data_IF_064713271068
#
_entry.id   IF_064713271068
#
_cell.length_a   1.000
_cell.length_b   1.000
_cell.length_c   1.000
_cell.angle_alpha   90.00
_cell.angle_beta   90.00
_cell.angle_gamma   90.00
#
_symmetry.space_group_name_H-M   'P 1'
#
loop_
_entity.id
_entity.type
_entity.pdbx_description
1 polymer ?
#
# COMPACT_ATOMS: atom_id res chain seq x y z
N UNK A 1 -3.11 -17.69 12.08
CA UNK A 1 -4.44 -17.98 11.77
C UNK A 1 -4.65 -17.13 10.41
N UNK A 2 -4.39 -15.74 9.78
CA UNK A 2 -4.41 -15.59 8.83
C UNK A 2 -3.87 -16.08 7.30
N UNK A 3 -2.99 -17.18 8.06
CA UNK A 3 -2.64 -17.80 6.68
C UNK A 3 -3.64 -18.97 6.54
N UNK A 4 -4.37 -19.34 6.99
CA UNK A 4 -5.17 -20.95 6.81
C UNK A 4 -6.02 -20.14 5.86
N UNK A 5 -6.28 -19.01 5.72
CA UNK A 5 -7.99 -18.34 4.85
C UNK A 5 -7.43 -17.95 3.38
N UNK A 6 -6.12 -18.07 2.81
CA UNK A 6 -5.70 -17.25 1.74
C UNK A 6 -5.46 -19.07 1.09
N UNK A 7 -6.18 -20.27 1.34
CA UNK A 7 -6.35 -21.36 0.32
C UNK A 7 -7.21 -20.95 -0.76
N UNK A 8 -6.85 -20.82 -1.81
CA UNK A 8 -7.31 -20.73 -2.83
C UNK A 8 -6.93 -20.48 -4.44
N UNK A 9 -6.87 -21.60 -5.18
CA UNK A 9 -6.21 -21.26 -6.43
C UNK A 9 -5.51 -20.40 -7.35
N UNK A 10 -4.80 -19.46 -6.42
CA UNK A 10 -4.51 -18.28 -7.25
C UNK A 10 -2.10 -18.48 -6.84
N UNK A 11 -2.02 -19.14 -7.59
CA UNK A 11 -0.31 -19.79 -7.73
C UNK A 11 0.58 -19.05 -8.74
N UNK A 12 -0.52 -18.40 -10.00
CA UNK A 12 0.39 -17.65 -10.45
C UNK A 12 0.62 -16.04 -10.14
N UNK A 13 0.01 -15.69 -9.31
CA UNK A 13 0.50 -14.46 -8.92
C UNK A 13 1.01 -14.17 -7.15
N UNK A 14 2.48 -14.02 -7.38
CA UNK A 14 3.57 -14.34 -6.29
C UNK A 14 3.64 -13.01 -5.36
N UNK A 15 3.67 -11.78 -6.05
CA UNK A 15 4.16 -10.66 -5.69
C UNK A 15 2.73 -10.30 -4.61
N UNK A 16 2.05 -10.64 -4.82
CA UNK A 16 0.33 -10.06 -3.97
C UNK A 16 -0.21 -10.93 -3.32
N UNK A 17 -0.42 -10.67 -2.25
CA UNK A 17 -1.09 -11.87 -1.44
C UNK A 17 -2.52 -11.01 -0.54
N UNK A 18 -3.73 -11.74 -0.67
CA UNK A 18 -5.18 -11.09 -0.12
C UNK A 18 -6.31 -12.07 0.48
N UNK A 19 -7.17 -11.70 0.90
CA UNK A 19 -8.24 -12.48 1.36
C UNK A 19 -8.95 -11.54 2.61
N UNK A 20 -9.63 -12.61 2.85
CA UNK A 20 -10.45 -11.91 4.34
C UNK A 20 -9.60 -12.40 5.18
N UNK A 21 -10.30 -11.83 6.46
CA UNK A 21 -9.36 -11.61 7.88
C UNK A 21 -10.55 -11.19 8.72
N UNK A 22 -10.31 -11.45 10.05
CA UNK A 22 -10.95 -11.14 10.67
C UNK A 22 -9.92 -10.01 12.05
N UNK A 23 -10.71 -8.48 12.18
CA UNK A 23 -10.34 -8.13 13.51
C UNK A 23 -11.21 -7.97 14.55
N UNK A 24 -11.22 -8.61 15.39
CA UNK A 24 -12.14 -8.19 16.66
C UNK A 24 -13.75 -8.64 16.15
N UNK A 25 -13.69 -9.71 15.34
CA UNK A 25 -15.09 -10.36 14.77
C UNK A 25 -15.25 -9.99 13.60
N UNK A 26 -14.85 -8.39 13.18
CA UNK A 26 -15.57 -7.83 11.95
C UNK A 26 -14.52 -8.33 10.82
N UNK A 27 -14.94 -8.84 9.80
CA UNK A 27 -14.64 -8.58 8.46
C UNK A 27 -14.12 -7.50 7.56
N UNK A 28 -12.72 -7.81 7.31
CA UNK A 28 -12.16 -6.79 6.69
C UNK A 28 -11.34 -7.65 5.40
N UNK A 29 -10.95 -7.01 4.71
CA UNK A 29 -10.49 -7.40 3.01
C UNK A 29 -8.89 -7.23 3.35
N UNK A 30 -8.24 -8.01 3.76
CA UNK A 30 -6.87 -7.12 3.67
C UNK A 30 -5.50 -8.13 2.16
N UNK A 31 -4.71 -6.98 1.79
CA UNK A 31 -4.34 -6.96 0.14
C UNK A 31 -2.81 -6.53 0.59
N UNK A 32 -2.11 -7.19 0.34
CA UNK A 32 -0.67 -6.64 0.51
C UNK A 32 0.48 -7.19 -0.46
N UNK A 33 1.33 -6.42 -0.48
CA UNK A 33 2.53 -7.09 -1.18
C UNK A 33 3.65 -7.38 -0.92
N UNK A 34 4.23 -8.74 -0.96
CA UNK A 34 5.00 -9.92 -0.46
C UNK A 34 6.62 -9.64 -1.01
N UNK A 35 7.39 -9.17 -0.69
CA UNK A 35 8.63 -8.98 -1.18
C UNK A 35 9.44 -10.46 -0.80
N UNK A 36 8.91 -11.55 -0.29
CA UNK A 36 10.30 -12.44 0.47
C UNK A 36 10.57 -12.75 1.39
N UNK A 37 10.97 -13.57 1.85
CA UNK A 37 11.91 -13.39 3.36
C UNK A 37 14.01 -13.85 2.84
N UNK A 38 13.73 -14.19 1.96
CA UNK A 38 15.46 -14.50 1.51
C UNK A 38 15.19 -14.19 0.04
N UNK A 39 16.37 -14.55 -0.02
CA UNK A 39 16.90 -14.35 -1.90
C UNK A 39 16.18 -15.00 -2.51
N UNK A 40 15.89 -15.95 -2.82
CA UNK A 40 15.18 -17.04 -3.66
C UNK A 40 13.94 -16.17 -3.47
N UNK A 41 13.07 -16.63 -2.41
CA UNK A 41 11.91 -15.64 -2.27
C UNK A 41 11.90 -14.51 -2.84
N UNK A 42 12.17 -13.75 -2.53
CA UNK A 42 12.69 -12.22 -3.39
C UNK A 42 12.22 -12.44 -4.76
N UNK A 43 13.49 -13.33 -5.10
CA UNK A 43 13.70 -13.39 -6.87
C UNK A 43 12.16 -13.71 -6.99
N UNK A 44 11.73 -14.51 -6.72
CA UNK A 44 10.65 -15.28 -7.32
C UNK A 44 9.34 -14.47 -7.17
N UNK A 45 9.47 -13.69 -6.39
CA UNK A 45 8.57 -12.39 -6.04
C UNK A 45 8.52 -11.04 -6.62
N UNK A 46 9.65 -11.42 -7.13
CA UNK A 46 9.59 -9.78 -7.98
C UNK A 46 10.09 -8.84 -7.55
N UNK A 47 11.03 -9.48 -6.43
CA UNK A 47 11.56 -8.35 -5.00
C UNK A 47 10.45 -7.21 -4.86
N UNK A 48 8.96 -7.66 -4.61
CA UNK A 48 8.32 -7.03 -4.01
C UNK A 48 7.30 -6.12 -5.21
N UNK A 49 7.80 -6.16 -6.42
CA UNK A 49 7.10 -5.41 -7.83
C UNK A 49 5.98 -6.08 -8.32
N UNK A 50 5.11 -5.67 -8.13
CA UNK A 50 3.99 -6.68 -8.95
C UNK A 50 3.46 -6.53 -9.85
N UNK A 51 3.15 -7.12 -10.46
CA UNK A 51 2.82 -7.83 -12.13
C UNK A 51 1.17 -7.39 -12.29
N UNK A 52 0.73 -6.95 -13.56
CA UNK A 52 -0.31 -6.80 -14.45
C UNK A 52 -1.57 -7.42 -13.18
N UNK A 53 -1.22 -8.39 -13.01
CA UNK A 53 -2.02 -9.89 -12.65
C UNK A 53 -1.87 -9.77 -10.80
N UNK A 54 -1.10 -8.99 -10.32
CA UNK A 54 -1.14 -8.73 -8.80
C UNK A 54 -2.24 -7.38 -8.68
N UNK A 55 -1.88 -6.56 -9.54
CA UNK A 55 -2.91 -5.34 -9.36
C UNK A 55 -4.53 -5.56 -9.81
N UNK A 56 -4.95 -6.19 -10.82
CA UNK A 56 -6.10 -6.83 -11.20
C UNK A 56 -6.50 -7.88 -9.52
N UNK A 57 -5.58 -8.38 -9.38
CA UNK A 57 -6.10 -9.63 -8.02
C UNK A 57 -6.51 -8.08 -6.80
N UNK A 58 -5.95 -7.54 -6.52
CA UNK A 58 -6.48 -6.77 -5.63
C UNK A 58 -7.32 -6.07 -6.24
N UNK A 59 -7.33 -5.39 -7.35
CA UNK A 59 -8.70 -4.69 -7.48
C UNK A 59 -10.47 -5.86 -7.55
N UNK A 60 -10.17 -7.08 -7.65
CA UNK A 60 -10.95 -7.97 -7.75
C UNK A 60 -11.34 -8.15 -6.20
N UNK A 61 -10.72 -8.22 -5.19
CA UNK A 61 -10.47 -8.27 -3.87
C UNK A 61 -11.25 -6.76 -3.26
N UNK A 62 -10.79 -5.88 -3.53
CA UNK A 62 -11.59 -4.57 -3.62
C UNK A 62 -12.91 -4.47 -3.60
N UNK A 63 -13.13 -5.05 -5.22
CA UNK A 63 -14.64 -5.24 -5.62
C UNK A 63 -15.60 -6.09 -4.92
N UNK A 64 -15.08 -6.60 -4.60
CA UNK A 64 -15.32 -7.99 -3.73
C UNK A 64 -15.78 -7.38 -1.81
N UNK A 65 -14.75 -6.70 -1.78
CA UNK A 65 -15.19 -6.01 -0.43
C UNK A 65 -16.32 -5.07 -0.62
N UNK A 66 -16.33 -4.23 -1.98
CA UNK A 66 -17.58 -3.43 -1.75
C UNK A 66 -18.53 -3.95 -1.98
N UNK A 67 -18.69 -5.44 -2.40
CA UNK A 67 -19.89 -6.03 -2.40
C UNK A 67 -20.76 -6.54 -1.16
N UNK A 68 -19.70 -7.02 -0.46
CA UNK A 68 -20.17 -7.41 0.92
C UNK A 68 -19.70 -6.43 2.24
N UNK A 69 -19.64 -5.26 1.96
CA UNK A 69 -19.69 -3.91 2.99
C UNK A 69 -18.39 -4.12 4.00
N UNK A 70 -17.22 -4.58 3.27
CA UNK A 70 -16.04 -5.09 3.88
C UNK A 70 -15.01 -3.78 4.29
N UNK A 71 -14.62 -3.27 4.74
CA UNK A 71 -13.27 -2.22 4.71
C UNK A 71 -12.25 -2.95 4.21
N UNK A 72 -11.39 -2.25 3.31
CA UNK A 72 -10.30 -2.67 2.60
C UNK A 72 -9.29 -2.06 3.45
N UNK A 73 -8.07 -2.85 3.87
CA UNK A 73 -6.92 -2.68 4.52
C UNK A 73 -5.82 -3.20 3.58
N UNK A 74 -4.73 -2.08 2.98
CA UNK A 74 -3.44 -2.25 2.23
C UNK A 74 -2.53 -2.33 3.11
N UNK A 75 -1.13 -3.13 2.75
CA UNK A 75 -0.11 -2.87 3.30
C UNK A 75 0.85 -3.31 2.25
N UNK A 76 1.48 -1.88 1.48
CA UNK A 76 2.27 -1.57 0.55
C UNK A 76 3.81 -1.48 1.08
N UNK A 77 4.39 -2.58 0.15
CA UNK A 77 5.92 -2.58 0.09
C UNK A 77 6.68 -2.89 -0.77
N UNK A 78 6.56 -1.80 -2.11
CA UNK A 78 7.15 -2.04 -3.02
C UNK A 78 8.20 -0.73 -3.80
N UNK A 79 9.00 -1.04 -4.37
CA UNK A 79 9.89 -0.42 -4.91
C UNK A 79 9.45 0.38 -6.00
N UNK A 80 8.11 -0.41 -6.81
CA UNK A 80 7.53 0.22 -7.81
C UNK A 80 6.72 -0.82 -8.72
N UNK A 81 6.26 -0.58 -9.77
CA UNK A 81 5.54 -1.84 -9.88
C UNK A 81 6.69 -2.53 -11.62
N UNK A 82 6.38 -3.70 -11.20
CA UNK A 82 7.42 -4.76 -12.14
C UNK A 82 7.58 -4.09 -13.91
N UNK A 83 8.77 -3.46 -14.39
CA UNK A 83 9.37 -2.85 -15.30
C UNK A 83 9.42 -3.56 -16.41
N UNK A 84 9.37 -5.24 -16.52
CA UNK A 84 9.60 -5.93 -17.33
C UNK A 84 8.82 -5.72 -18.68
N UNK A 85 9.34 -5.99 -20.13
CA UNK A 85 8.30 -6.24 -20.88
C UNK A 85 7.12 -6.83 -21.12
N UNK A 86 7.65 -8.06 -20.57
CA UNK A 86 6.08 -9.07 -20.52
C UNK A 86 4.92 -8.23 -19.42
N UNK A 87 5.39 -7.32 -18.69
CA UNK A 87 4.28 -6.56 -17.90
C UNK A 87 3.53 -5.76 -18.61
N UNK A 88 4.40 -4.96 -19.86
CA UNK A 88 4.10 -4.07 -20.17
C UNK A 88 2.98 -4.30 -21.50
N UNK A 89 3.45 -5.71 -22.23
CA UNK A 89 2.57 -6.66 -22.63
C UNK A 89 1.19 -7.49 -22.52
N UNK A 90 1.24 -6.81 -21.27
CA UNK A 90 -0.02 -7.38 -20.62
C UNK A 90 -0.53 -6.16 -19.50
N UNK A 91 -0.35 -4.97 -20.19
CA UNK A 91 -0.63 -4.34 -19.62
C UNK A 91 -0.51 -3.35 -18.43
N UNK A 92 0.20 -3.26 -18.16
CA UNK A 92 1.18 -2.99 -16.49
C UNK A 92 0.39 -1.42 -16.32
N UNK A 93 0.55 -0.96 -17.03
CA UNK A 93 -0.14 0.66 -17.04
C UNK A 93 -1.17 0.59 -17.16
N UNK A 94 -2.34 0.42 -17.55
CA UNK A 94 -3.89 0.18 -17.17
C UNK A 94 -4.14 -0.79 -16.28
N UNK A 95 -3.42 -1.50 -15.64
CA UNK A 95 -3.70 -2.37 -14.40
C UNK A 95 -3.51 -1.28 -13.42
N UNK A 96 -2.70 -0.41 -13.21
CA UNK A 96 -2.51 0.22 -12.15
C UNK A 96 -3.48 1.69 -12.47
N UNK A 97 -3.46 2.39 -13.89
CA UNK A 97 -4.48 3.29 -13.49
C UNK A 97 -6.02 2.97 -13.12
N UNK A 98 -6.57 1.60 -14.58
CA UNK A 98 -7.65 0.78 -13.68
C UNK A 98 -7.90 0.90 -11.73
N UNK A 99 -6.93 0.35 -11.26
CA UNK A 99 -7.11 0.44 -10.05
C UNK A 99 -6.97 1.73 -8.96
N UNK A 100 -6.29 2.58 -9.59
CA UNK A 100 -6.82 4.28 -9.17
C UNK A 100 -7.73 4.96 -9.54
N UNK A 101 -8.15 4.50 -10.39
CA UNK A 101 -9.89 4.87 -11.30
C UNK A 101 -10.36 4.12 -9.76
N UNK A 102 -10.93 3.08 -10.12
CA UNK A 102 -12.08 2.48 -9.30
C UNK A 102 -11.33 2.12 -7.43
N UNK A 103 -10.40 2.15 -7.04
CA UNK A 103 -10.19 3.08 -5.86
C UNK A 103 -10.58 3.76 -4.99
N UNK A 104 -10.76 5.38 -5.99
CA UNK A 104 -10.81 6.73 -5.65
C UNK A 104 -12.57 6.40 -5.43
N UNK A 105 -13.00 5.33 -6.35
CA UNK A 105 -14.67 5.27 -5.88
C UNK A 105 -15.52 4.27 -5.14
N UNK A 106 -14.56 3.41 -4.38
CA UNK A 106 -15.04 2.57 -3.90
C UNK A 106 -16.29 2.74 -2.62
N UNK A 107 -17.11 2.11 -2.59
CA UNK A 107 -18.15 2.61 -0.91
C UNK A 107 -18.11 2.15 -0.02
N UNK A 108 -16.70 1.70 0.14
CA UNK A 108 -16.56 0.76 1.86
C UNK A 108 -15.11 1.95 2.14
N UNK A 109 -14.71 1.55 3.78
CA UNK A 109 -13.75 2.52 4.11
C UNK A 109 -12.52 1.93 3.83
N UNK A 110 -10.94 2.45 2.97
CA UNK A 110 -9.98 2.00 2.91
C UNK A 110 -9.22 2.56 3.51
N UNK A 111 -7.94 1.72 4.04
CA UNK A 111 -6.96 2.52 4.99
C UNK A 111 -5.86 1.52 4.11
N UNK A 112 -4.37 2.72 3.45
CA UNK A 112 -3.77 1.97 3.16
C UNK A 112 -2.43 2.64 3.94
N UNK A 113 -1.51 1.11 4.21
CA UNK A 113 -0.61 1.04 4.96
C UNK A 113 0.78 0.76 4.64
N UNK A 114 1.84 1.86 4.39
CA UNK A 114 3.40 1.75 4.02
C UNK A 114 3.95 0.73 4.92
N UNK A 115 4.46 0.16 4.36
CA UNK A 115 5.53 -0.43 5.91
C UNK A 115 6.49 -1.18 5.01
N UNK A 116 7.49 -0.22 4.51
CA UNK A 116 8.91 -0.28 4.07
C UNK A 116 8.63 0.92 2.78
N UNK A 117 8.77 0.50 1.46
CA UNK A 117 8.70 1.05 0.02
C UNK A 117 7.90 1.20 -0.06
N UNK A 118 7.48 2.39 -0.37
CA UNK A 118 6.86 2.86 -1.51
C UNK A 118 6.44 3.91 -2.54
N UNK A 119 6.99 3.48 -3.58
CA UNK A 119 7.69 3.26 -4.49
C UNK A 119 6.44 3.82 -5.53
N UNK A 120 6.03 4.69 -6.25
CA UNK A 120 6.20 5.27 -7.11
C UNK A 120 4.51 4.78 -8.20
N UNK A 121 3.89 4.80 -9.01
CA UNK A 121 2.73 4.47 -9.74
C UNK A 121 2.39 2.72 -8.65
N UNK A 122 3.23 2.13 -8.66
CA UNK A 122 2.83 0.51 -8.07
C UNK A 122 2.21 0.99 -6.82
N UNK A 123 3.22 1.71 -5.97
CA UNK A 123 2.34 2.28 -4.80
C UNK A 123 0.90 2.31 -4.71
N UNK A 124 1.47 3.83 -5.77
CA UNK A 124 -0.18 4.94 -5.11
C UNK A 124 -1.31 3.65 -6.01
N UNK A 125 -0.88 3.07 -6.92
CA UNK A 125 -2.42 1.78 -6.97
C UNK A 125 -2.95 0.72 -6.29
N UNK A 126 -2.25 0.89 -5.10
CA UNK A 126 -2.50 0.35 -3.61
C UNK A 126 -2.81 1.45 -2.51
N UNK A 127 -3.00 2.32 -2.96
CA UNK A 127 -2.66 3.62 -1.67
C UNK A 127 -3.62 5.13 -1.74
N UNK A 128 -4.75 4.76 -2.65
CA UNK A 128 -5.42 5.48 -2.89
C UNK A 128 -6.60 5.40 -1.72
N UNK A 129 -6.45 5.44 -0.42
CA UNK A 129 -7.39 5.50 0.64
C UNK A 129 -8.15 6.78 1.10
N UNK A 130 -9.39 6.12 1.95
CA UNK A 130 -9.52 7.50 3.32
C UNK A 130 -8.72 7.81 4.14
N UNK A 131 -7.88 6.95 4.69
CA UNK A 131 -6.24 7.47 5.35
C UNK A 131 -5.22 6.41 4.71
N UNK A 132 -4.10 7.32 4.50
CA UNK A 132 -2.56 6.60 4.40
C UNK A 132 -1.82 7.11 5.81
N UNK A 133 -1.21 5.71 6.12
CA UNK A 133 -0.52 5.72 7.24
C UNK A 133 1.03 4.95 6.64
N UNK A 134 2.26 5.17 7.76
CA UNK A 134 3.04 4.66 7.30
C UNK A 134 3.91 4.02 8.63
N UNK A 135 4.43 3.39 8.69
CA UNK A 135 5.49 3.21 9.58
C UNK A 135 6.85 4.09 9.32
N UNK A 136 7.53 4.73 10.78
CA UNK A 136 8.60 5.27 11.33
C UNK A 136 9.10 5.57 10.49
N UNK A 137 9.91 4.60 9.75
CA UNK A 137 10.99 4.45 8.96
C UNK A 137 10.67 3.91 7.48
N UNK A 138 9.39 3.91 7.00
CA UNK A 138 9.09 3.65 5.47
C UNK A 138 8.88 4.76 4.48
N UNK A 139 9.14 4.17 3.46
CA UNK A 139 9.42 5.76 2.53
C UNK A 139 8.79 5.63 1.64
N UNK A 140 7.81 6.81 0.98
CA UNK A 140 6.96 7.19 0.27
C UNK A 140 6.85 7.87 -1.03
N UNK A 141 7.49 7.62 -2.28
CA UNK A 141 7.78 8.58 -3.02
C UNK A 141 7.51 8.90 -4.65
N UNK A 142 7.49 9.31 -5.49
CA UNK A 142 7.31 9.19 -7.04
C UNK A 142 8.65 8.55 -7.81
N UNK A 143 9.79 8.50 -7.47
CA UNK A 143 10.98 8.05 -7.95
C UNK A 143 12.27 8.03 -6.98
N UNK A 144 13.05 6.97 -7.24
CA UNK A 144 14.00 6.89 -6.72
C UNK A 144 15.05 8.35 -6.01
N UNK A 145 15.62 8.39 -5.64
CA UNK A 145 16.27 9.73 -5.29
C UNK A 145 17.77 10.37 -6.21
N UNK A 146 18.36 8.42 -6.64
CA UNK A 146 19.16 8.55 -7.97
C UNK A 146 17.88 9.14 -9.18
N UNK A 147 17.02 8.30 -9.59
CA UNK A 147 15.91 8.96 -10.56
C UNK A 147 15.84 10.77 -10.59
N UNK A 148 15.53 11.45 -9.41
CA UNK A 148 15.07 12.34 -9.01
C UNK A 148 16.59 13.74 -9.33
N UNK A 149 17.69 13.08 -8.70
CA UNK A 149 18.99 13.66 -9.34
C UNK A 149 19.33 13.64 -11.07
N UNK A 150 19.01 12.28 -11.47
CA UNK A 150 19.24 12.38 -12.56
C UNK A 150 18.40 12.93 -13.51
N UNK A 151 16.74 13.40 -13.60
CA UNK A 151 16.05 13.73 -13.92
C UNK A 151 16.28 16.07 -13.89
N UNK A 152 16.65 16.15 -12.70
CA UNK A 152 16.91 17.84 -12.22
C UNK A 152 17.88 17.76 -12.68
N UNK A 153 19.09 17.42 -11.92
CA UNK A 153 20.28 17.69 -12.17
C UNK A 153 21.30 17.02 -12.91
N UNK A 154 20.72 16.25 -13.83
CA UNK A 154 21.56 15.45 -15.06
C UNK A 154 22.84 14.57 -14.43
N UNK A 155 23.12 14.69 -13.05
CA UNK A 155 23.92 13.50 -11.88
C UNK A 155 23.82 12.81 -11.00
N UNK A 156 22.70 11.35 -11.17
CA UNK A 156 22.85 11.04 -10.33
C UNK A 156 23.14 10.23 -8.97
N UNK A 157 24.57 10.51 -9.24
CA UNK A 157 25.67 10.42 -7.94
C UNK A 157 25.22 11.20 -6.82
N UNK A 158 24.14 12.34 -7.03
CA UNK A 158 23.69 13.70 -5.91
C UNK A 158 22.40 12.54 -5.12
N UNK A 159 22.56 11.28 -5.09
CA UNK A 159 21.05 11.28 -4.46
C UNK A 159 21.13 10.91 -3.15
N UNK A 160 21.80 11.27 -2.21
CA UNK A 160 21.91 11.68 -1.42
C UNK A 160 21.54 13.05 -0.81
N UNK A 161 21.80 14.25 -1.89
CA UNK A 161 21.19 15.29 -1.71
C UNK A 161 19.81 15.23 -1.93
N UNK A 162 19.79 14.80 -2.65
CA UNK A 162 17.91 14.61 -3.56
C UNK A 162 17.02 13.80 -2.53
N UNK A 163 17.27 13.27 -1.56
CA UNK A 163 16.20 12.59 -0.53
C UNK A 163 16.29 13.35 0.57
N UNK A 164 16.86 14.03 0.63
CA UNK A 164 16.97 15.55 1.82
C UNK A 164 15.50 16.06 1.14
N UNK A 165 15.84 16.19 -0.55
CA UNK A 165 15.34 17.55 -1.00
C UNK A 165 13.38 16.98 -1.54
N UNK A 166 13.74 15.64 -1.38
CA UNK A 166 11.77 14.80 -1.87
C UNK A 166 11.02 14.58 -0.73
N UNK A 167 12.01 14.86 0.48
CA UNK A 167 10.51 14.81 1.45
C UNK A 167 9.69 13.51 1.09
N UNK A 168 10.68 12.48 1.74
CA UNK A 168 10.19 11.04 1.38
C UNK A 168 9.87 10.40 2.60
N UNK A 169 9.95 11.07 3.60
CA UNK A 169 10.34 10.29 4.96
C UNK A 169 8.58 9.99 5.45
N UNK A 170 8.44 9.76 6.46
CA UNK A 170 6.88 9.40 7.05
C UNK A 170 6.96 10.70 8.04
N UNK A 171 7.70 11.75 8.89
CA UNK A 171 7.93 12.71 9.63
C UNK A 171 7.58 13.45 8.32
N UNK A 172 8.00 13.72 7.25
CA UNK A 172 7.68 14.43 6.64
C UNK A 172 6.76 14.84 5.40
N UNK A 173 6.54 13.79 5.39
CA UNK A 173 4.71 13.50 4.94
C UNK A 173 3.68 13.67 5.90
N UNK A 174 3.82 13.43 6.78
CA UNK A 174 2.99 13.86 8.07
C UNK A 174 3.01 14.86 7.64
N UNK A 175 4.07 15.73 8.55
CA UNK A 175 3.99 17.20 8.11
C UNK A 175 3.65 17.77 6.77
N UNK A 176 3.78 17.38 6.25
CA UNK A 176 2.84 18.02 4.56
C UNK A 176 1.47 17.42 4.60
N UNK A 177 0.83 16.76 5.57
CA UNK A 177 -0.26 16.52 5.28
C UNK A 177 -0.60 15.23 4.51
N UNK A 178 0.21 15.12 3.69
CA UNK A 178 0.28 13.83 2.61
C UNK A 178 -0.19 11.99 3.69
N UNK A 179 -0.49 12.22 4.80
CA UNK A 179 -0.04 10.93 5.41
C UNK A 179 -1.09 11.20 7.00
N UNK A 180 -1.71 10.58 7.46
CA UNK A 180 -2.80 10.93 8.90
C UNK A 180 -2.24 10.16 10.01
N UNK A 181 -1.13 8.93 10.17
CA UNK A 181 -0.37 8.87 11.00
C UNK A 181 0.78 7.83 10.73
N UNK A 182 1.82 7.96 11.40
CA UNK A 182 3.10 7.39 11.58
C UNK A 182 2.68 6.36 12.70
N UNK A 183 3.04 5.17 12.64
CA UNK A 183 2.93 4.33 13.37
C UNK A 183 4.80 4.10 13.91
N UNK A 184 4.72 4.00 15.32
CA UNK A 184 6.11 3.79 15.43
C UNK A 184 6.45 2.29 15.33
N UNK A 185 8.04 2.51 15.03
CA UNK A 185 8.84 1.30 15.18
C UNK A 185 9.82 1.16 16.53
N UNK A 186 9.96 0.01 16.89
CA UNK A 186 10.56 0.08 18.60
C UNK A 186 11.61 -1.03 18.08
N UNK A 187 12.48 -0.21 17.44
CA UNK A 187 14.09 -0.92 16.72
C UNK A 187 13.98 -1.78 15.94
N UNK A 188 14.60 -2.57 15.82
CA UNK A 188 15.14 -3.28 14.37
C UNK A 188 13.67 -4.48 14.40
N UNK A 189 12.93 -4.69 13.23
CA UNK A 189 12.43 -5.54 13.02
C UNK A 189 12.38 -7.37 14.05
N UNK A 190 12.81 -6.91 15.10
CA UNK A 190 12.71 -8.46 15.65
C UNK A 190 11.19 -8.43 16.08
N UNK A 191 11.04 -10.38 16.62
CA UNK A 191 9.85 -10.97 17.01
C UNK A 191 8.75 -9.88 18.40
N UNK A 192 9.73 -8.83 19.27
CA UNK A 192 9.15 -8.27 20.30
C UNK A 192 8.45 -7.07 19.60
N UNK A 193 9.47 -6.47 18.71
CA UNK A 193 9.08 -5.25 17.80
C UNK A 193 7.87 -5.35 17.03
N UNK A 194 7.56 -6.79 16.51
CA UNK A 194 6.33 -6.75 15.37
C UNK A 194 5.12 -6.94 16.63
N UNK A 195 5.47 -7.82 17.26
CA UNK A 195 4.07 -7.65 18.69
C UNK A 195 3.66 -6.47 19.10
N UNK A 196 4.94 -5.45 19.08
CA UNK A 196 4.28 -4.35 19.71
C UNK A 196 3.53 -3.32 18.51
N UNK A 197 4.34 -3.34 17.21
CA UNK A 197 3.82 -2.62 16.17
C UNK A 197 2.16 -3.41 16.07
N UNK A 198 2.30 -4.50 15.54
CA UNK A 198 0.90 -5.15 15.67
C UNK A 198 -0.11 -4.61 16.66
N UNK A 199 0.21 -4.43 17.81
CA UNK A 199 -0.56 -4.39 18.62
C UNK A 199 -1.27 -2.47 18.41
N UNK A 200 -0.31 -2.06 18.61
CA UNK A 200 -0.52 -0.53 17.72
C UNK A 200 -1.41 -0.70 16.84
N UNK A 201 -0.99 -1.14 15.99
CA UNK A 201 -1.79 -1.17 14.42
C UNK A 201 -3.13 -1.19 14.85
N UNK A 202 -3.85 -2.91 15.57
CA UNK A 202 -4.83 -3.00 15.75
C UNK A 202 -5.74 -2.07 16.63
N UNK A 203 -5.09 -1.48 17.60
CA UNK A 203 -5.68 -0.82 17.77
C UNK A 203 -6.40 0.48 17.79
N UNK A 204 -5.09 1.20 16.31
CA UNK A 204 -5.46 2.67 15.71
C UNK A 204 -6.29 1.89 14.71
N UNK A 205 -6.20 0.98 14.05
CA UNK A 205 -7.30 0.20 12.71
C UNK A 205 -8.80 -0.04 13.53
N UNK A 206 -8.60 -0.04 14.83
CA UNK A 206 -10.18 0.14 15.23
C UNK A 206 -10.33 1.35 15.38
N UNK A 207 -9.60 2.00 16.09
CA UNK A 207 -10.48 3.74 16.06
C UNK A 207 -10.56 4.47 14.55
N UNK A 208 -9.70 3.71 13.62
CA UNK A 208 -10.63 4.26 12.41
C UNK A 208 -11.61 3.52 11.83
N UNK A 209 -11.89 2.04 11.84
CA UNK A 209 -13.00 1.95 11.35
C UNK A 209 -14.39 2.51 12.55
N UNK A 210 -14.04 2.77 13.68
CA UNK A 210 -14.99 3.38 14.49
C UNK A 210 -15.35 4.79 13.84
N UNK A 211 -14.33 5.16 13.21
CA UNK A 211 -14.99 6.90 12.73
C UNK A 211 -15.37 6.71 11.15
N UNK A 212 -15.25 5.33 10.32
CA UNK A 212 -16.36 5.51 9.43
C UNK A 212 -17.30 5.26 9.21
N UNK A 213 -17.61 4.60 10.86
CA UNK A 213 -18.98 3.78 10.90
C UNK A 213 -20.17 4.39 10.71
N UNK A 214 -21.15 4.43 10.16
CA UNK A 214 -22.40 4.90 10.01
C UNK A 214 -22.24 5.68 8.74
N UNK A 215 -21.10 6.15 8.22
CA UNK A 215 -21.05 6.78 6.89
C UNK A 215 -21.92 5.76 5.82
N UNK A 216 -22.61 6.52 4.93
CA UNK A 216 -22.74 5.90 3.63
C UNK A 216 -21.31 5.88 2.37
N UNK A 217 -21.68 4.84 1.68
CA UNK A 217 -20.65 5.00 0.66
C UNK A 217 -19.93 5.78 -0.31
N UNK A 218 -21.44 6.78 -0.57
CA UNK A 218 -21.16 8.28 -1.04
C UNK A 218 -20.62 8.65 -0.27
N UNK A 219 -20.78 9.39 0.54
CA UNK A 219 -20.03 9.92 2.15
C UNK A 219 -18.25 9.74 1.96
N UNK A 220 -17.74 8.16 2.21
CA UNK A 220 -16.76 7.60 1.78
C UNK A 220 -16.22 8.00 0.66
N UNK A 221 -16.75 7.91 0.02
CA UNK A 221 -16.00 8.24 -1.86
C UNK A 221 -15.77 9.65 -1.63
N UNK A 222 -16.70 10.75 -0.88
CA UNK A 222 -16.61 11.76 -1.07
C UNK A 222 -15.34 12.45 -0.51
N UNK A 223 -14.85 11.96 1.05
CA UNK A 223 -14.05 12.08 1.23
C UNK A 223 -12.79 11.89 1.09
N UNK A 224 -12.88 10.66 0.50
CA UNK A 224 -11.69 10.28 -0.37
C UNK A 224 -10.68 10.96 -1.13
N UNK A 225 -12.28 11.80 -2.18
CA UNK A 225 -11.66 12.37 -2.94
C UNK A 225 -10.99 14.04 -2.69
N UNK A 226 -11.71 14.61 -1.73
CA UNK A 226 -11.24 15.60 -0.94
C UNK A 226 -10.40 15.62 -0.33
N UNK A 227 -9.65 14.47 0.20
CA UNK A 227 -7.82 14.28 0.59
C UNK A 227 -7.10 14.55 -0.51
N UNK A 228 -7.62 14.00 -1.64
CA UNK A 228 -6.94 14.10 -2.69
C UNK A 228 -6.55 15.27 -3.30
N UNK A 229 -7.47 16.49 -3.00
CA UNK A 229 -8.24 17.57 -3.83
C UNK A 229 -7.11 18.42 -3.27
N UNK A 230 -6.42 18.56 -2.24
CA UNK A 230 -5.91 19.74 -1.38
C UNK A 230 -4.24 19.65 -1.80
N UNK A 231 -3.97 18.73 -2.78
CA UNK A 231 -2.22 18.83 -3.38
C UNK A 231 -2.49 19.42 -4.67
#
# INVERSE_FOLDING_TARGET
>A
EMQRSLVGSEMCIRDSVGGVAYLDGQPVTVIGVHKGKDLKECMHRNYGMPSPEGYRKALRLMKQAEKFKRPVITFVNTSGAFCGMEAEERGQGEAIARNLYEMSGLKVPVLCIMIGEGGSGGALALSVGNEVWMLENATYSILSPEGFASILWKDGRRAKEASGVMKITAQDLKALGVIEEIIPEYGMADQPALISISRYMKRHIKTFLKKQNGKTGDQLAAERYQRFRVF
#
